data_IF_112333552122
#
_entry.id   IF_112333552122
#
_cell.length_a   1.000
_cell.length_b   1.000
_cell.length_c   1.000
_cell.angle_alpha   90.00
_cell.angle_beta   90.00
_cell.angle_gamma   90.00
#
_symmetry.space_group_name_H-M   'P 1'
#
loop_
_entity.id
_entity.type
_entity.pdbx_description
1 polymer ?
#
# COMPACT_ATOMS: atom_id res chain seq x y z
N UNK A 1 -14.00 1.81 15.84
CA UNK A 1 -13.21 1.55 16.07
C UNK A 1 -12.69 -0.05 14.98
N UNK A 2 -11.48 0.39 14.70
CA UNK A 2 -11.30 -0.24 13.73
C UNK A 2 -11.05 -1.62 14.01
N UNK A 3 -11.47 -2.86 13.31
CA UNK A 3 -10.68 -4.33 13.65
C UNK A 3 -9.81 -5.22 13.13
N UNK A 4 -8.96 -5.48 13.58
CA UNK A 4 -7.77 -6.18 12.86
C UNK A 4 -8.18 -7.94 12.69
N UNK A 5 -8.04 -7.77 11.28
CA UNK A 5 -8.75 -9.51 10.82
C UNK A 5 -7.46 -9.78 10.43
N UNK A 6 -6.95 -11.31 10.62
CA UNK A 6 -6.09 -11.75 11.04
C UNK A 6 -5.94 -12.79 9.70
N UNK A 7 -5.55 -12.92 8.50
CA UNK A 7 -5.70 -13.57 7.12
C UNK A 7 -4.35 -14.77 7.24
N UNK A 8 -4.40 -15.92 7.38
CA UNK A 8 -3.10 -16.46 7.10
C UNK A 8 -3.15 -17.48 5.29
N UNK A 9 -1.96 -16.75 4.98
CA UNK A 9 -1.72 -17.08 3.47
C UNK A 9 -0.46 -17.54 3.30
N UNK A 10 -0.62 -18.70 2.46
CA UNK A 10 0.55 -19.73 2.20
C UNK A 10 1.54 -19.06 1.06
N UNK A 11 2.67 -17.99 1.45
CA UNK A 11 3.84 -17.45 1.02
C UNK A 11 5.23 -17.60 1.33
N UNK A 12 5.98 -18.43 0.46
CA UNK A 12 7.06 -19.44 0.90
C UNK A 12 8.51 -18.34 0.47
N UNK A 13 8.19 -17.48 0.68
CA UNK A 13 8.98 -16.26 1.21
C UNK A 13 10.71 -16.96 1.49
N UNK A 14 11.82 -16.38 0.85
CA UNK A 14 13.01 -17.23 0.72
C UNK A 14 13.51 -16.57 2.12
N UNK A 15 13.72 -17.51 3.61
CA UNK A 15 14.64 -17.13 4.37
C UNK A 15 15.62 -16.69 4.43
N UNK A 16 16.51 -15.28 4.66
CA UNK A 16 17.32 -15.26 5.12
C UNK A 16 18.18 -14.16 3.76
N UNK A 17 16.85 -13.85 2.38
CA UNK A 17 17.30 -13.43 1.59
C UNK A 17 15.69 -11.70 1.53
N UNK A 18 16.51 -10.98 0.80
CA UNK A 18 15.68 -9.80 0.65
C UNK A 18 14.45 -9.83 0.09
N UNK A 19 13.27 -9.45 0.44
CA UNK A 19 12.03 -9.63 -0.56
C UNK A 19 12.00 -8.21 -1.43
N UNK A 20 11.08 -8.48 -2.81
CA UNK A 20 11.45 -7.13 -3.75
C UNK A 20 10.28 -6.70 -3.82
N UNK A 21 10.00 -5.05 -3.85
CA UNK A 21 8.52 -4.18 -4.41
C UNK A 21 8.79 -3.68 -5.35
N UNK A 22 7.96 -3.55 -5.79
CA UNK A 22 7.79 -2.20 -6.93
C UNK A 22 6.47 -1.41 -6.75
N UNK A 23 7.02 -0.08 -6.77
CA UNK A 23 5.68 1.05 -6.43
C UNK A 23 5.64 1.57 -7.83
N UNK A 24 4.69 1.56 -8.13
CA UNK A 24 3.90 1.71 -9.43
C UNK A 24 3.27 3.52 -9.20
N UNK A 25 4.48 4.93 -9.01
CA UNK A 25 4.13 5.70 -8.81
C UNK A 25 3.48 6.31 -10.63
N UNK A 26 2.30 6.18 -10.33
CA UNK A 26 1.32 6.24 -11.74
C UNK A 26 0.23 7.71 -11.36
N UNK A 27 0.10 8.39 -12.22
CA UNK A 27 -0.81 9.57 -11.89
C UNK A 27 -2.31 8.92 -12.33
N UNK A 28 -3.04 9.38 -11.47
CA UNK A 28 -4.34 9.56 -11.64
C UNK A 28 -5.48 10.65 -12.26
N UNK A 29 -5.88 10.42 -13.07
CA UNK A 29 -6.84 11.54 -13.36
C UNK A 29 -8.18 11.72 -13.11
N UNK A 30 -8.08 12.30 -11.95
CA UNK A 30 -9.44 11.93 -11.36
C UNK A 30 -10.93 12.97 -11.52
N UNK A 31 -12.06 12.73 -12.10
CA UNK A 31 -13.22 13.57 -12.73
C UNK A 31 -14.43 12.81 -11.31
N UNK A 32 -15.05 13.70 -10.88
CA UNK A 32 -16.45 13.60 -10.43
C UNK A 32 -17.74 13.44 -11.17
N UNK A 33 -18.04 12.14 -10.79
CA UNK A 33 -19.52 11.97 -11.75
C UNK A 33 -20.36 10.68 -10.43
N UNK A 34 -21.57 11.57 -10.36
CA UNK A 34 -22.59 11.28 -9.69
C UNK A 34 -22.34 10.74 -8.27
N UNK A 35 -21.47 12.02 -7.44
CA UNK A 35 -20.49 12.03 -6.41
C UNK A 35 -19.80 10.96 -6.09
N UNK A 36 -19.21 10.07 -7.37
CA UNK A 36 -17.73 9.13 -6.90
C UNK A 36 -17.05 10.09 -7.56
N UNK A 37 -15.55 10.15 -6.95
CA UNK A 37 -14.11 9.85 -8.23
C UNK A 37 -14.17 8.81 -8.92
N UNK A 38 -13.95 9.31 -9.99
CA UNK A 38 -13.83 8.32 -11.11
C UNK A 38 -12.51 8.91 -12.22
N UNK A 39 -11.65 8.10 -13.10
CA UNK A 39 -10.47 8.27 -13.86
C UNK A 39 -11.71 8.68 -14.89
N UNK A 40 -11.22 9.84 -15.49
CA UNK A 40 -10.71 10.59 -16.34
C UNK A 40 -11.31 10.00 -17.99
N UNK A 41 -10.85 9.11 -17.86
CA UNK A 41 -10.25 7.99 -19.29
C UNK A 41 -9.53 6.45 -18.56
N UNK A 42 -10.75 5.89 -18.65
CA UNK A 42 -10.34 4.81 -17.68
C UNK A 42 -9.84 4.00 -18.72
N UNK A 43 -10.09 3.66 -19.83
CA UNK A 43 -8.79 2.61 -20.90
C UNK A 43 -7.66 3.26 -21.30
N UNK A 44 -7.40 4.46 -21.09
CA UNK A 44 -5.49 4.88 -21.02
C UNK A 44 -5.24 4.82 -19.91
N UNK A 45 -5.85 5.08 -18.61
CA UNK A 45 -5.15 4.52 -17.34
C UNK A 45 -5.31 3.07 -17.16
N UNK A 46 -6.01 2.44 -17.77
CA UNK A 46 -5.44 0.80 -18.30
C UNK A 46 -4.95 0.73 -18.82
N UNK A 47 -4.66 1.07 -19.83
CA UNK A 47 -3.51 0.92 -20.62
C UNK A 47 -1.99 1.14 -19.92
N UNK A 48 -2.06 1.69 -19.52
CA UNK A 48 -0.46 2.31 -18.36
C UNK A 48 -0.80 0.98 -17.24
N UNK A 49 -1.95 1.03 -16.40
CA UNK A 49 -1.89 0.01 -15.57
C UNK A 49 -1.32 -1.13 -16.29
N UNK A 50 -2.41 -1.80 -17.02
CA UNK A 50 -1.40 -3.00 -17.70
C UNK A 50 -0.26 -2.88 -18.44
N UNK A 51 0.36 -2.44 -18.64
CA UNK A 51 2.08 -2.05 -19.45
C UNK A 51 2.80 -2.23 -18.04
N UNK A 52 2.54 -2.12 -16.53
CA UNK A 52 3.12 -2.25 -15.36
C UNK A 52 2.82 -3.68 -15.52
N UNK A 53 1.80 -4.41 -15.27
CA UNK A 53 1.10 -5.62 -15.06
C UNK A 53 2.14 -6.63 -16.32
N UNK A 54 2.15 -5.99 -17.37
CA UNK A 54 2.91 -6.67 -18.12
C UNK A 54 4.21 -6.84 -18.16
N UNK A 55 4.85 -5.87 -17.80
CA UNK A 55 6.22 -6.01 -17.42
C UNK A 55 6.85 -6.75 -15.87
N UNK A 56 5.36 -6.84 -15.02
CA UNK A 56 5.59 -7.65 -14.23
C UNK A 56 5.64 -9.65 -14.29
N UNK A 57 4.85 -9.67 -15.28
CA UNK A 57 4.89 -10.70 -15.81
C UNK A 57 5.83 -11.39 -16.69
N UNK A 58 6.24 -10.78 -17.33
CA UNK A 58 7.14 -11.15 -18.38
C UNK A 58 8.75 -10.76 -17.39
N UNK A 59 9.11 -10.14 -16.29
CA UNK A 59 9.90 -10.88 -15.13
C UNK A 59 11.12 -10.84 -15.45
N UNK A 60 11.64 -9.88 -16.86
CA UNK A 60 12.90 -9.66 -17.32
C UNK A 60 13.65 -9.37 -16.17
N UNK A 61 14.87 -9.87 -16.19
CA UNK A 61 16.50 -9.33 -15.17
C UNK A 61 15.78 -9.83 -13.60
N UNK A 62 15.91 -8.77 -12.74
CA UNK A 62 15.84 -9.41 -11.38
C UNK A 62 14.14 -8.79 -11.23
N UNK A 63 12.99 -8.86 -12.20
CA UNK A 63 12.05 -8.17 -11.57
C UNK A 63 10.94 -9.90 -11.48
N UNK A 64 11.81 -11.36 -12.21
CA UNK A 64 11.68 -12.49 -11.85
C UNK A 64 11.45 -12.19 -10.32
N UNK A 65 11.91 -11.88 -9.44
CA UNK A 65 12.08 -12.12 -7.72
C UNK A 65 11.42 -11.24 -7.20
N UNK A 66 10.25 -10.43 -7.91
CA UNK A 66 9.17 -9.18 -7.07
C UNK A 66 8.52 -10.34 -6.47
N UNK A 67 8.38 -9.37 -5.00
CA UNK A 67 7.51 -10.42 -3.96
C UNK A 67 5.69 -9.64 -3.60
N UNK A 68 6.19 -7.75 -3.81
CA UNK A 68 5.19 -6.93 -3.74
C UNK A 68 5.01 -6.15 -5.15
N UNK A 69 3.84 -5.80 -5.91
CA UNK A 69 3.50 -4.54 -6.52
C UNK A 69 2.88 -4.26 -5.89
N UNK A 70 2.87 -2.71 -5.81
CA UNK A 70 1.48 -1.87 -5.00
C UNK A 70 1.57 -0.74 -6.08
N UNK A 71 -0.10 -0.41 -6.70
CA UNK A 71 -0.39 0.65 -7.23
C UNK A 71 -0.98 1.59 -6.30
N UNK A 72 -0.69 3.29 -6.66
CA UNK A 72 -1.81 4.02 -5.78
C UNK A 72 -3.18 3.50 -5.56
N UNK A 73 -3.86 4.17 -4.54
CA UNK A 73 -5.61 4.66 -4.52
C UNK A 73 -5.99 5.29 -5.77
N UNK A 74 -7.17 4.46 -5.84
CA UNK A 74 -7.72 4.87 -6.72
C UNK A 74 -6.83 5.05 -8.68
N UNK A 75 -6.22 3.86 -8.49
CA UNK A 75 -5.62 4.32 -9.89
C UNK A 75 -5.89 3.10 -10.90
N UNK A 76 -6.85 2.21 -10.57
CA UNK A 76 -7.11 0.97 -11.16
C UNK A 76 -8.86 1.00 -11.50
N UNK A 77 -9.57 1.49 -12.53
CA UNK A 77 -10.67 1.17 -13.00
C UNK A 77 -11.63 0.20 -12.96
N UNK A 78 -12.75 0.13 -12.70
CA UNK A 78 -13.67 -0.77 -11.63
C UNK A 78 -13.81 -1.87 -13.07
N UNK A 79 -13.84 -1.40 -14.39
CA UNK A 79 -14.59 -2.20 -15.79
C UNK A 79 -12.99 -3.14 -16.13
N UNK A 80 -11.95 -2.80 -15.48
CA UNK A 80 -10.80 -4.11 -15.78
C UNK A 80 -10.63 -4.87 -14.36
N UNK A 81 -11.33 -4.38 -13.36
CA UNK A 81 -11.20 -5.38 -12.01
C UNK A 81 -10.47 -6.93 -12.34
N UNK A 82 -11.46 -7.77 -13.34
CA UNK A 82 -11.59 -8.80 -13.80
C UNK A 82 -10.19 -9.22 -14.48
N UNK A 83 -10.37 -8.21 -15.45
CA UNK A 83 -9.25 -8.51 -16.58
C UNK A 83 -7.99 -8.34 -15.62
N UNK A 84 -8.20 -7.99 -14.45
CA UNK A 84 -6.36 -7.52 -13.72
C UNK A 84 -6.01 -8.79 -12.75
N UNK A 85 -7.50 -9.22 -12.80
CA UNK A 85 -7.15 -10.32 -11.83
C UNK A 85 -6.70 -11.14 -12.12
N UNK A 86 -7.26 -11.80 -13.64
CA UNK A 86 -7.30 -12.67 -14.84
C UNK A 86 -5.49 -12.68 -15.05
N UNK A 87 -4.82 -10.99 -15.31
CA UNK A 87 -3.38 -11.13 -15.87
C UNK A 87 -2.63 -11.82 -14.47
N UNK A 88 -2.57 -11.24 -13.25
CA UNK A 88 -2.00 -12.09 -11.78
C UNK A 88 -2.29 -13.63 -11.81
N UNK A 89 -3.72 -14.24 -11.97
CA UNK A 89 -3.74 -15.56 -11.83
C UNK A 89 -3.14 -16.43 -13.07
N UNK A 90 -2.78 -15.77 -14.31
CA UNK A 90 -2.35 -16.35 -15.36
C UNK A 90 -1.14 -16.47 -15.52
N UNK A 91 -0.60 -14.96 -15.45
CA UNK A 91 0.67 -14.62 -15.42
C UNK A 91 2.13 -14.19 -14.88
N UNK A 92 1.47 -13.68 -13.71
CA UNK A 92 1.79 -13.48 -12.48
C UNK A 92 3.06 -14.95 -11.65
N UNK A 93 3.97 -15.02 -11.70
CA UNK A 93 5.03 -15.80 -10.73
C UNK A 93 4.15 -16.55 -8.90
N UNK A 94 4.19 -17.40 -8.54
CA UNK A 94 3.82 -17.49 -7.32
C UNK A 94 4.69 -16.99 -6.16
N UNK A 95 3.71 -16.93 -4.94
CA UNK A 95 4.54 -16.32 -3.71
C UNK A 95 4.99 -14.39 -4.25
N UNK A 96 3.19 -14.03 -4.83
CA UNK A 96 3.24 -12.52 -4.91
C UNK A 96 1.86 -12.04 -4.38
N UNK A 97 2.02 -11.00 -4.17
CA UNK A 97 1.02 -9.49 -3.65
C UNK A 97 0.89 -8.32 -4.56
N UNK A 98 -0.25 -8.39 -4.89
CA UNK A 98 -0.29 -7.10 -5.64
C UNK A 98 -1.36 -6.41 -5.01
N UNK A 99 -1.39 -4.86 -4.48
CA UNK A 99 -1.93 -3.98 -4.02
C UNK A 99 -2.53 -3.14 -4.40
N UNK A 100 -3.27 -2.83 -4.89
CA UNK A 100 -4.30 -1.74 -6.01
C UNK A 100 -5.60 -0.86 -5.39
N UNK A 101 -5.52 0.37 -5.33
CA UNK A 101 -6.66 1.15 -5.32
C UNK A 101 -7.64 1.08 -6.38
N UNK A 102 -8.82 0.94 -6.33
CA UNK A 102 -9.79 1.03 -7.38
C UNK A 102 -10.61 2.55 -7.35
N UNK A 103 -11.26 2.68 -8.62
CA UNK A 103 -12.43 3.66 -8.56
C UNK A 103 -13.40 3.48 -7.95
N UNK A 104 -14.02 4.54 -7.31
CA UNK A 104 -14.84 4.59 -6.05
C UNK A 104 -16.16 3.92 -6.65
N UNK A 105 -16.93 3.04 -6.37
CA UNK A 105 -17.94 2.15 -5.97
C UNK A 105 -19.20 2.38 -5.06
N UNK A 106 -20.19 2.28 -5.52
CA UNK A 106 -21.57 2.18 -4.33
C UNK A 106 -21.26 1.46 -3.57
N UNK A 107 -21.75 1.46 -2.16
CA UNK A 107 -21.72 0.35 -1.19
C UNK A 107 -22.61 -0.90 -1.28
N UNK A 108 -23.31 -1.22 -2.04
CA UNK A 108 -24.05 -1.97 -3.07
C UNK A 108 -23.11 -2.52 -3.76
N UNK A 109 -22.49 -1.70 -4.75
CA UNK A 109 -21.51 -3.09 -5.70
C UNK A 109 -20.42 -3.49 -5.30
N UNK A 110 -19.92 -3.02 -3.78
CA UNK A 110 -18.82 -3.05 -2.71
C UNK A 110 -19.67 -4.40 -2.40
N UNK A 111 -20.28 -4.51 -1.70
CA UNK A 111 -21.04 -5.53 -0.96
C UNK A 111 -21.73 -6.93 -2.28
N UNK A 112 -21.56 -6.97 -3.15
CA UNK A 112 -21.80 -7.81 -4.39
C UNK A 112 -20.11 -8.05 -4.41
N UNK A 113 -19.46 -7.68 -4.15
CA UNK A 113 -17.79 -7.96 -4.83
C UNK A 113 -17.27 -8.62 -3.60
N UNK A 114 -17.44 -8.29 -1.87
CA UNK A 114 -18.01 -9.33 -1.36
C UNK A 114 -18.25 -10.00 -1.12
N UNK A 115 -19.34 -10.67 -1.81
CA UNK A 115 -20.22 -11.67 -1.68
C UNK A 115 -19.70 -12.50 -2.72
N UNK A 116 -19.05 -12.08 -3.72
CA UNK A 116 -18.02 -12.90 -5.37
C UNK A 116 -16.96 -13.95 -4.69
N UNK A 117 -16.67 -13.04 -3.44
CA UNK A 117 -14.57 -13.38 -2.77
C UNK A 117 -15.22 -14.09 -1.60
N UNK A 118 -16.11 -14.24 -1.50
CA UNK A 118 -16.55 -14.49 0.61
C UNK A 118 -15.76 -15.35 1.27
N UNK A 119 -14.75 -16.21 0.48
CA UNK A 119 -14.24 -17.02 1.10
C UNK A 119 -13.17 -16.52 1.57
N UNK A 120 -12.81 -15.70 0.85
CA UNK A 120 -11.82 -14.36 1.28
C UNK A 120 -12.00 -13.09 2.53
N UNK A 121 -13.37 -12.66 2.67
CA UNK A 121 -13.82 -11.82 2.78
C UNK A 121 -14.71 -11.59 3.61
N UNK A 122 -15.57 -12.87 4.25
CA UNK A 122 -16.71 -13.61 4.94
C UNK A 122 -16.53 -11.94 5.99
N UNK A 123 -15.71 -11.95 6.95
CA UNK A 123 -15.58 -11.05 8.18
C UNK A 123 -15.94 -9.83 7.49
N UNK A 124 -14.97 -8.93 6.40
CA UNK A 124 -15.48 -7.67 5.65
C UNK A 124 -17.23 -7.85 5.46
N UNK A 125 -17.46 -8.76 5.05
CA UNK A 125 -18.53 -8.98 4.39
C UNK A 125 -20.02 -8.28 5.82
N UNK A 126 -19.17 -9.44 6.79
CA UNK A 126 -20.37 -9.18 8.30
C UNK A 126 -20.37 -7.68 9.09
N UNK A 127 -19.25 -6.97 8.31
CA UNK A 127 -19.49 -5.69 8.70
C UNK A 127 -20.15 -5.01 8.17
N UNK A 128 -20.42 -4.89 6.63
CA UNK A 128 -20.78 -4.71 5.99
C UNK A 128 -22.35 -4.93 6.39
N UNK A 129 -22.79 -6.18 6.19
CA UNK A 129 -24.20 -6.02 6.51
C UNK A 129 -24.78 -5.98 7.50
N UNK A 130 -24.16 -5.93 8.75
CA UNK A 130 -24.19 -5.13 10.06
C UNK A 130 -24.62 -3.38 9.92
N UNK A 131 -23.31 -3.08 9.54
CA UNK A 131 -24.18 -1.70 9.02
C UNK A 131 -24.89 -1.19 8.02
N UNK A 132 -25.13 -2.37 7.04
CA UNK A 132 -26.54 -2.21 6.00
C UNK A 132 -27.90 -2.54 6.94
N UNK A 133 -27.68 -3.41 8.10
CA UNK A 133 -28.75 -3.43 8.74
C UNK A 133 -29.26 -2.53 10.15
N UNK A 134 -28.29 -1.26 9.93
CA UNK A 134 -28.46 -0.71 10.75
C UNK A 134 -28.90 0.93 10.41
N UNK A 135 -29.03 0.86 9.08
CA UNK A 135 -29.39 2.29 8.03
C UNK A 135 -29.23 1.97 6.51
N UNK A 136 -29.73 3.06 5.98
CA UNK A 136 -30.23 3.22 4.44
C UNK A 136 -28.90 3.57 4.11
N UNK A 137 -27.87 2.98 3.89
CA UNK A 137 -26.32 3.29 3.38
C UNK A 137 -26.18 2.85 2.00
N UNK A 138 -26.81 1.98 1.31
CA UNK A 138 -26.25 1.30 0.18
C UNK A 138 -25.93 2.18 -1.28
N UNK A 139 -26.19 3.48 -1.55
CA UNK A 139 -25.75 4.52 -2.31
C UNK A 139 -24.92 5.35 -1.71
N UNK A 140 -23.92 4.55 -0.62
CA UNK A 140 -22.49 5.19 -0.26
C UNK A 140 -21.55 5.05 -0.88
N UNK A 141 -20.63 6.44 -1.43
CA UNK A 141 -19.56 6.07 -1.91
C UNK A 141 -18.65 5.13 -1.27
N UNK A 142 -17.66 4.35 -2.09
CA UNK A 142 -16.79 4.05 -0.71
C UNK A 142 -15.47 3.87 -1.78
N UNK A 143 -14.82 4.39 -0.98
CA UNK A 143 -13.02 4.22 -1.29
C UNK A 143 -12.32 3.20 -1.30
N UNK A 144 -12.04 2.22 -1.90
CA UNK A 144 -11.64 0.64 -1.48
C UNK A 144 -10.23 0.56 -2.57
N UNK A 145 -9.91 -0.64 -2.15
CA UNK A 145 -8.13 -1.12 -2.20
C UNK A 145 -8.97 -2.64 -2.42
N UNK A 146 -7.95 -3.82 -3.76
CA UNK A 146 -7.65 -5.18 -3.21
C UNK A 146 -6.63 -5.41 -3.13
N UNK A 147 -6.27 -6.14 -2.07
CA UNK A 147 -4.94 -7.12 -2.24
C UNK A 147 -5.25 -8.78 -2.96
N UNK A 148 -4.34 -8.94 -3.97
CA UNK A 148 -4.23 -10.28 -4.96
C UNK A 148 -3.21 -10.64 -4.54
N UNK A 149 -3.31 -11.83 -3.32
CA UNK A 149 -2.23 -12.70 -3.25
C UNK A 149 -2.15 -14.31 -3.84
N UNK A 150 -1.24 -14.24 -4.68
CA UNK A 150 -0.76 -15.25 -5.30
C UNK A 150 0.04 -16.83 -4.70
N UNK A 151 -0.56 -17.14 -3.70
CA UNK A 151 0.18 -18.29 -3.18
C UNK A 151 1.01 -18.76 -3.60
N UNK A 152 1.86 -19.87 -3.06
CA UNK A 152 3.32 -20.65 -3.42
C UNK A 152 2.27 -21.94 -4.28
N UNK A 153 1.10 -21.93 -4.00
CA UNK A 153 0.06 -23.11 -4.90
C UNK A 153 0.07 -22.45 -6.12
N UNK A 154 -0.11 -21.30 -6.76
CA UNK A 154 -0.30 -20.85 -7.59
C UNK A 154 -2.32 -20.39 -7.36
N UNK A 155 -2.81 -20.74 -6.39
CA UNK A 155 -3.96 -20.09 -6.07
C UNK A 155 -3.80 -18.75 -6.16
N UNK A 156 -4.64 -18.03 -6.51
CA UNK A 156 -5.08 -16.38 -6.29
C UNK A 156 -5.90 -16.46 -5.56
N UNK A 157 -5.73 -15.76 -4.36
CA UNK A 157 -6.57 -14.82 -3.08
C UNK A 157 -7.16 -13.31 -3.56
N UNK A 158 -8.10 -13.02 -3.00
CA UNK A 158 -8.30 -11.95 -3.22
C UNK A 158 -8.85 -10.91 -1.86
N UNK A 159 -8.63 -10.07 -1.44
CA UNK A 159 -9.23 -9.40 0.18
C UNK A 159 -9.68 -7.89 -0.57
N UNK A 160 -10.59 -7.33 0.27
CA UNK A 160 -11.27 -6.37 -0.30
C UNK A 160 -11.04 -5.63 0.89
N UNK A 161 -10.90 -4.34 0.88
CA UNK A 161 -10.79 -3.38 1.82
C UNK A 161 -11.35 -1.67 1.33
N UNK A 162 -12.14 -1.55 2.34
CA UNK A 162 -12.90 -0.20 2.17
C UNK A 162 -12.02 0.52 3.33
N UNK A 163 -11.64 1.88 3.02
CA UNK A 163 -10.91 2.97 3.40
C UNK A 163 -11.96 3.39 5.23
N UNK A 164 -11.08 3.28 5.79
CA UNK A 164 -12.05 3.56 7.26
C UNK A 164 -12.04 4.90 7.49
N UNK A 165 -11.44 6.15 7.27
CA UNK A 165 -11.34 7.10 7.28
C UNK A 165 -10.88 8.06 5.96
N UNK A 166 -12.06 8.67 5.25
CA UNK A 166 -12.41 9.37 4.12
C UNK A 166 -11.25 10.90 4.57
N UNK A 167 -10.89 11.73 3.74
CA UNK A 167 -9.92 12.80 3.91
C UNK A 167 -11.31 13.81 4.49
N UNK A 168 -11.14 14.84 4.84
CA UNK A 168 -11.85 16.12 4.37
C UNK A 168 -12.61 16.88 3.35
N UNK A 169 -11.63 16.90 1.99
CA UNK A 169 -11.77 16.74 1.06
C UNK A 169 -12.77 15.86 0.22
N UNK A 170 -12.99 14.83 0.69
CA UNK A 170 -14.12 13.81 0.21
C UNK A 170 -15.19 13.75 1.22
N UNK A 171 -15.40 14.58 2.32
CA UNK A 171 -16.46 14.63 3.68
C UNK A 171 -16.86 16.08 3.38
N UNK A 172 -18.56 15.59 3.30
CA UNK A 172 -18.95 17.62 2.77
C UNK A 172 -19.56 17.67 4.14
N UNK A 173 -20.42 19.21 4.24
CA UNK A 173 -21.24 19.85 5.37
C UNK A 173 -22.33 18.98 5.28
N UNK A 174 -22.90 18.32 4.53
CA UNK A 174 -24.63 17.39 4.25
C UNK A 174 -23.99 16.13 4.30
N UNK A 175 -24.37 15.63 5.13
CA UNK A 175 -23.76 13.96 5.92
C UNK A 175 -24.19 12.96 4.27
N UNK A 176 -25.68 13.49 3.27
CA UNK A 176 -25.66 12.62 2.26
C UNK A 176 -24.78 12.13 1.11
N UNK A 177 -23.30 12.37 1.35
CA UNK A 177 -21.71 12.71 0.54
C UNK A 177 -20.74 12.20 1.50
N UNK A 178 -21.17 11.66 2.75
CA UNK A 178 -20.01 11.05 3.39
C UNK A 178 -19.78 9.80 2.46
N UNK A 179 -18.19 9.04 2.44
CA UNK A 179 -17.79 8.35 1.98
C UNK A 179 -18.22 6.78 3.21
N UNK A 180 -18.48 5.65 2.54
CA UNK A 180 -18.77 4.59 3.48
C UNK A 180 -16.91 4.22 4.56
N UNK A 181 -17.25 4.40 5.88
CA UNK A 181 -16.38 4.15 6.86
C UNK A 181 -16.14 2.39 6.76
N UNK A 182 -14.81 2.06 6.29
CA UNK A 182 -14.59 0.54 6.43
C UNK A 182 -14.12 0.13 8.06
N UNK A 183 -14.35 -1.20 8.18
CA UNK A 183 -14.78 -1.52 9.54
C UNK A 183 -13.37 -2.31 10.20
N UNK A 184 -12.79 -2.56 9.26
CA UNK A 184 -11.58 -3.57 9.77
C UNK A 184 -10.60 -3.02 8.89
N UNK A 185 -9.03 -3.67 8.97
CA UNK A 185 -7.93 -3.56 8.42
C UNK A 185 -7.49 -5.27 7.97
N UNK A 186 -7.04 -6.03 7.12
CA UNK A 186 -6.76 -6.81 7.22
C UNK A 186 -5.31 -7.17 7.94
N UNK A 187 -4.62 -8.27 8.50
CA UNK A 187 -3.33 -8.73 9.25
C UNK A 187 -2.90 -9.74 8.45
N UNK A 188 -2.17 -10.00 6.84
CA UNK A 188 -2.04 -11.14 7.08
C UNK A 188 -0.80 -12.07 7.29
N UNK A 189 -0.90 -13.22 7.24
CA UNK A 189 0.56 -13.86 8.28
C UNK A 189 0.71 -14.94 7.07
N UNK A 190 1.70 -14.30 6.53
CA UNK A 190 2.75 -15.48 5.42
C UNK A 190 3.03 -16.39 6.38
N UNK A 191 2.79 -17.98 5.95
CA UNK A 191 3.21 -19.06 5.99
C UNK A 191 3.86 -20.20 4.87
N UNK A 192 5.17 -20.64 5.04
CA UNK A 192 5.82 -21.07 6.38
C UNK A 192 7.11 -19.55 6.93
N UNK A 193 7.13 -18.75 5.97
CA UNK A 193 8.04 -17.47 6.15
C UNK A 193 7.56 -16.97 7.53
N UNK A 194 6.83 -16.55 7.70
CA UNK A 194 6.24 -15.94 9.17
C UNK A 194 6.31 -14.53 8.84
N UNK A 195 6.10 -14.10 7.51
CA UNK A 195 6.04 -12.45 7.14
C UNK A 195 4.49 -11.94 6.99
N UNK A 196 4.48 -11.06 8.32
CA UNK A 196 3.65 -10.50 8.68
C UNK A 196 3.29 -8.84 8.10
N UNK A 197 2.53 -8.50 7.09
CA UNK A 197 1.93 -7.97 6.74
C UNK A 197 0.57 -7.12 6.12
N UNK A 198 0.75 -5.69 6.75
CA UNK A 198 -0.94 -5.00 6.15
C UNK A 198 -0.32 -3.90 5.16
N UNK A 199 -1.99 -3.98 4.56
CA UNK A 199 -2.27 -2.56 3.66
C UNK A 199 -3.29 -2.13 3.64
N UNK A 200 -2.91 -0.87 4.04
CA UNK A 200 -3.86 0.47 4.59
C UNK A 200 -4.14 1.58 3.59
N UNK A 201 -4.60 2.26 3.31
CA UNK A 201 -5.73 3.01 2.25
C UNK A 201 -5.35 4.55 2.81
N UNK A 202 -4.01 5.44 2.81
CA UNK A 202 -3.92 6.92 2.59
C UNK A 202 -3.77 7.27 4.01
N UNK A 203 -4.92 7.94 4.35
CA UNK A 203 -5.35 8.29 5.42
C UNK A 203 -5.84 7.42 6.52
N UNK A 204 -5.80 6.62 6.06
CA UNK A 204 -5.91 5.54 7.45
C UNK A 204 -4.92 5.19 7.93
N UNK A 205 -3.63 5.62 7.66
CA UNK A 205 -2.34 5.32 8.00
C UNK A 205 -1.85 7.02 8.75
N UNK A 206 -3.21 8.28 8.66
CA UNK A 206 -2.81 9.52 9.67
C UNK A 206 -3.92 9.57 10.90
N UNK A 207 -4.78 8.84 10.63
CA UNK A 207 -6.27 8.78 11.07
C UNK A 207 -6.45 8.77 13.08
N UNK A 208 -6.88 9.56 13.74
CA UNK A 208 -6.98 10.20 15.09
C UNK A 208 -7.84 10.79 15.30
N UNK A 209 -8.35 10.20 16.61
CA UNK A 209 -9.19 10.92 17.29
C UNK A 209 -9.23 11.13 18.45
N UNK A 210 -10.04 11.89 19.18
CA UNK A 210 -9.88 11.95 20.42
C UNK A 210 -9.70 10.94 21.73
N UNK A 211 -10.70 9.60 21.13
CA UNK A 211 -10.87 8.46 21.56
C UNK A 211 -9.72 6.91 20.86
N UNK A 212 -9.52 7.12 19.44
CA UNK A 212 -8.98 6.24 19.09
C UNK A 212 -7.96 6.75 17.67
N UNK A 213 -7.07 5.60 17.75
CA UNK A 213 -6.34 5.88 16.32
C UNK A 213 -6.13 4.69 15.70
N UNK A 214 -5.87 4.60 14.21
CA UNK A 214 -5.94 3.61 13.38
C UNK A 214 -4.09 2.83 13.95
N UNK A 215 -3.40 3.85 13.88
CA UNK A 215 -2.09 3.33 13.99
C UNK A 215 -1.74 2.62 15.56
N UNK A 216 -2.74 3.31 16.19
CA UNK A 216 -2.59 2.61 17.97
C UNK A 216 -3.15 1.38 17.93
N UNK A 217 -4.39 1.43 17.14
CA UNK A 217 -4.62 -0.94 16.85
C UNK A 217 -3.92 -1.44 16.32
N UNK A 218 -2.90 -0.97 14.94
CA UNK A 218 -1.73 -1.61 14.56
C UNK A 218 -0.47 -2.09 14.99
N UNK A 219 -0.34 -0.93 16.25
CA UNK A 219 0.43 -1.01 17.54
C UNK A 219 0.37 -2.03 18.40
N UNK A 220 -1.18 -1.94 18.58
CA UNK A 220 -1.75 -2.65 20.27
C UNK A 220 -1.48 -4.34 19.68
N UNK A 221 -2.37 -4.21 18.64
CA UNK A 221 -2.31 -5.34 18.12
C UNK A 221 -0.99 -6.29 17.37
N UNK A 222 0.13 -5.59 16.87
CA UNK A 222 1.67 -6.20 16.77
C UNK A 222 2.05 -6.45 18.00
N UNK A 223 2.04 -5.85 19.06
CA UNK A 223 2.29 -5.99 20.44
C UNK A 223 2.07 -7.21 21.54
N UNK A 224 0.67 -7.42 20.78
CA UNK A 224 0.31 -8.92 21.26
C UNK A 224 0.41 -10.00 20.53
N UNK A 225 1.00 -10.02 19.26
CA UNK A 225 1.53 -11.04 18.48
C UNK A 225 2.80 -10.88 18.92
N UNK A 226 3.71 -9.79 19.25
CA UNK A 226 5.12 -10.33 19.67
C UNK A 226 5.17 -10.82 20.91
N UNK A 227 4.29 -10.06 22.47
CA UNK A 227 4.66 -11.26 23.00
C UNK A 227 3.77 -12.44 23.74
N UNK A 228 3.07 -12.81 22.24
CA UNK A 228 2.05 -14.01 22.66
C UNK A 228 3.05 -15.03 21.67
N UNK A 229 3.53 -14.79 20.51
CA UNK A 229 4.00 -15.69 19.19
C UNK A 229 5.57 -15.16 19.39
N UNK A 230 6.07 -13.67 19.51
CA UNK A 230 7.12 -13.79 19.00
C UNK A 230 7.47 -13.15 17.46
N UNK A 231 6.55 -12.83 17.12
CA UNK A 231 6.18 -12.19 15.57
C UNK A 231 6.23 -10.99 15.78
N UNK A 232 6.30 -9.97 14.69
CA UNK A 232 6.22 -8.64 14.64
C UNK A 232 5.13 -8.16 13.41
N UNK A 233 4.65 -6.96 13.19
CA UNK A 233 4.57 -6.44 11.86
C UNK A 233 5.61 -6.43 10.88
N UNK A 234 5.99 -6.99 10.06
CA UNK A 234 7.29 -6.78 9.35
C UNK A 234 7.06 -5.92 8.19
N UNK A 235 6.00 -5.46 7.58
CA UNK A 235 5.74 -4.44 6.83
C UNK A 235 4.25 -3.91 6.70
N UNK A 236 4.17 -2.78 6.44
CA UNK A 236 3.04 -1.73 6.18
C UNK A 236 2.84 -1.18 5.04
N UNK A 237 2.10 -1.35 4.16
CA UNK A 237 2.07 -1.05 3.00
C UNK A 237 0.91 0.34 3.24
N UNK A 238 1.15 1.56 2.60
CA UNK A 238 0.09 2.56 2.45
C UNK A 238 -0.09 3.15 0.98
N UNK A 239 -1.07 2.25 0.52
CA UNK A 239 -1.87 3.34 -1.22
C UNK A 239 -1.89 5.11 -1.26
N UNK A 240 -1.79 5.39 -1.79
CA UNK A 240 -2.14 7.09 -1.39
C UNK A 240 -2.24 7.79 -2.78
N UNK A 241 -3.09 8.49 -3.25
CA UNK A 241 -3.43 9.54 -3.46
C UNK A 241 -3.59 11.09 -3.21
N UNK A 242 -2.45 10.78 -2.41
CA UNK A 242 -2.12 12.13 -1.02
C UNK A 242 -1.54 13.11 -2.39
N UNK A 243 -2.26 14.51 -2.44
CA UNK A 243 -1.33 15.83 -2.45
C UNK A 243 -0.09 16.25 -2.01
N UNK A 244 -0.67 16.31 -0.33
CA UNK A 244 0.38 16.68 0.47
C UNK A 244 1.38 15.10 1.31
N UNK A 245 2.00 14.64 0.49
CA UNK A 245 2.65 13.34 1.07
C UNK A 245 4.17 13.60 1.95
N UNK A 246 4.88 15.30 2.21
CA UNK A 246 5.43 15.26 2.96
C UNK A 246 5.03 16.23 4.34
N UNK A 247 3.54 16.57 4.45
CA UNK A 247 2.78 17.20 5.51
C UNK A 247 3.37 16.43 7.10
N UNK A 248 3.28 17.36 7.72
CA UNK A 248 4.35 16.80 9.59
C UNK A 248 3.35 16.09 9.67
N UNK A 249 2.07 16.01 9.68
CA UNK A 249 1.31 14.80 10.65
C UNK A 249 1.93 13.38 10.19
N UNK A 250 2.19 13.22 8.95
CA UNK A 250 2.96 11.87 8.42
C UNK A 250 4.31 11.71 9.38
N UNK A 251 5.27 12.75 9.88
CA UNK A 251 6.30 12.79 10.43
C UNK A 251 5.73 12.91 11.80
N UNK A 252 4.69 13.36 12.41
CA UNK A 252 3.95 13.16 13.71
C UNK A 252 4.07 11.44 13.79
N UNK A 253 3.13 10.83 12.97
CA UNK A 253 2.18 9.21 12.99
C UNK A 253 3.88 8.41 13.17
N UNK A 254 4.52 8.78 12.42
CA UNK A 254 5.83 8.19 11.81
C UNK A 254 6.50 8.26 13.47
N UNK A 255 6.95 9.48 13.90
CA UNK A 255 7.55 9.53 15.22
C UNK A 255 7.08 8.45 16.50
N UNK A 256 5.10 8.70 16.49
CA UNK A 256 4.24 7.73 17.13
C UNK A 256 4.99 6.15 17.29
N UNK A 257 5.06 5.87 16.20
CA UNK A 257 4.85 4.70 15.46
C UNK A 257 6.35 3.67 15.50
N UNK A 258 7.47 5.21 15.39
CA UNK A 258 9.07 4.07 15.37
C UNK A 258 9.67 5.11 16.90
N UNK A 259 8.87 5.52 17.41
CA UNK A 259 9.84 6.31 18.27
C UNK A 259 9.41 6.67 19.94
N UNK A 260 8.78 5.47 20.24
CA UNK A 260 8.30 5.46 22.02
C UNK A 260 9.72 5.27 22.58
N UNK A 261 9.57 5.62 23.44
CA UNK A 261 10.75 5.87 24.13
C UNK A 261 10.17 5.90 25.81
N UNK A 262 8.62 5.72 25.92
CA UNK A 262 8.11 4.98 26.99
C UNK A 262 7.73 3.61 27.69
N UNK A 263 7.08 3.53 26.55
CA UNK A 263 6.68 1.73 26.52
C UNK A 263 7.24 0.97 25.13
N UNK A 264 7.54 0.03 25.45
CA UNK A 264 8.67 -0.31 24.28
C UNK A 264 7.76 -1.07 23.40
N UNK A 265 7.47 -0.85 21.95
CA UNK A 265 6.31 -1.53 21.25
C UNK A 265 7.50 -2.32 20.29
N UNK A 266 7.56 -3.18 20.98
CA UNK A 266 8.55 -4.33 19.69
C UNK A 266 7.80 -5.03 18.90
N UNK A 267 6.37 -4.94 19.05
CA UNK A 267 5.65 -5.68 17.49
C UNK A 267 5.76 -4.73 16.13
N UNK A 268 5.97 -3.44 16.51
CA UNK A 268 6.15 -2.60 15.22
C UNK A 268 7.74 -2.56 14.91
N UNK A 269 8.40 -2.46 15.98
CA UNK A 269 10.11 -1.73 15.64
C UNK A 269 10.73 -1.62 14.59
N UNK A 270 10.72 -2.63 14.25
CA UNK A 270 11.83 -3.51 12.87
C UNK A 270 10.23 -2.94 11.80
N UNK A 271 9.11 -2.85 11.51
CA UNK A 271 8.53 -2.75 10.39
C UNK A 271 9.11 -1.75 9.71
N UNK A 272 9.17 -2.26 8.18
CA UNK A 272 8.77 -1.65 6.97
C UNK A 272 7.96 -0.37 6.64
N UNK A 273 7.82 0.44 6.92
CA UNK A 273 6.46 1.13 5.90
C UNK A 273 7.10 1.56 4.95
N UNK A 274 5.76 1.21 3.97
CA UNK A 274 5.85 1.67 1.92
C UNK A 274 4.70 2.33 2.17
N UNK A 275 5.42 3.80 1.91
CA UNK A 275 4.35 4.53 1.25
C UNK A 275 4.40 4.53 -0.50
N UNK A 276 3.23 4.48 -1.26
CA UNK A 276 3.15 4.33 -2.27
C UNK A 276 1.92 4.98 -3.27
N UNK A 277 2.78 6.35 -3.76
CA UNK A 277 1.48 7.78 -3.97
C UNK A 277 1.38 7.46 -5.71
N UNK A 278 0.66 8.19 -6.08
CA UNK A 278 -0.13 8.69 -7.32
C UNK A 278 1.43 9.80 -7.95
N UNK A 279 1.53 9.58 -9.02
CA UNK A 279 2.71 10.90 -9.15
C UNK A 279 1.91 12.31 -9.13
N UNK A 280 3.32 13.36 -9.18
CA UNK A 280 2.86 15.04 -9.72
C UNK A 280 1.70 15.00 -11.26
N UNK A 281 1.86 14.34 -11.87
CA UNK A 281 1.03 14.21 -13.42
C UNK A 281 -0.23 14.06 -12.87
N UNK A 282 -0.54 14.07 -11.36
CA UNK A 282 -1.85 13.38 -11.34
C UNK A 282 -2.86 15.06 -11.59
N UNK A 283 -4.10 14.61 -11.48
CA UNK A 283 -4.74 16.01 -11.50
C UNK A 283 -6.86 15.47 -11.06
N UNK A 284 -6.90 16.04 -10.32
CA UNK A 284 -8.52 16.32 -9.94
C UNK A 284 -9.48 16.96 -10.87
N UNK A 285 -10.40 16.84 -11.50
CA UNK A 285 -11.12 17.82 -12.40
C UNK A 285 -10.90 18.62 -13.19
N UNK A 286 -9.75 17.96 -13.79
CA UNK A 286 -8.79 18.46 -14.70
C UNK A 286 -7.52 19.97 -14.08
N UNK A 287 -7.53 20.06 -12.84
CA UNK A 287 -6.82 20.75 -12.38
C UNK A 287 -5.75 19.80 -11.50
N UNK A 288 -4.41 20.25 -12.04
CA UNK A 288 -2.91 19.81 -11.76
C UNK A 288 -2.72 20.82 -10.57
N UNK A 289 -2.41 20.07 -9.17
CA UNK A 289 -1.72 20.49 -8.42
C UNK A 289 -0.10 20.71 -7.77
N UNK A 290 0.66 21.79 -8.50
CA UNK A 290 1.78 21.90 -8.49
C UNK A 290 3.13 22.28 -7.30
N UNK A 291 3.62 20.84 -7.38
CA UNK A 291 4.71 20.48 -6.40
C UNK A 291 3.37 19.30 -5.43
N UNK A 292 2.52 19.30 -6.21
CA UNK A 292 1.26 17.86 -4.86
C UNK A 292 1.75 16.67 -5.91
N UNK A 293 1.68 15.86 -4.57
CA UNK A 293 1.55 14.23 -5.33
C UNK A 293 3.23 13.66 -5.38
N UNK A 294 3.21 12.49 -5.80
CA UNK A 294 4.52 12.02 -5.90
C UNK A 294 4.83 11.33 -4.64
N UNK A 295 6.83 11.25 -4.64
CA UNK A 295 7.24 11.43 -3.39
C UNK A 295 6.93 10.04 -2.69
N UNK A 296 6.45 9.02 -3.44
CA UNK A 296 6.34 7.47 -2.53
C UNK A 296 7.86 7.31 -1.83
N UNK A 297 7.88 6.74 -0.96
CA UNK A 297 8.99 6.78 0.13
C UNK A 297 8.61 5.28 1.31
N UNK A 298 9.91 5.62 1.74
CA UNK A 298 10.07 3.94 2.17
C UNK A 298 10.63 4.38 3.93
N UNK A 299 9.87 4.11 5.13
CA UNK A 299 10.29 4.25 6.60
C UNK A 299 10.63 3.36 7.13
N UNK A 300 11.90 3.02 7.83
CA UNK A 300 12.47 2.29 8.62
C UNK A 300 13.22 2.65 10.03
N UNK A 301 13.16 2.38 11.36
CA UNK A 301 13.43 2.80 12.46
C UNK A 301 14.76 2.94 12.01
N UNK A 302 15.55 4.24 12.87
CA UNK A 302 16.66 4.95 12.89
C UNK A 302 17.60 4.05 13.50
N UNK A 303 17.47 2.63 14.14
CA UNK A 303 18.15 2.05 14.38
C UNK A 303 18.85 1.14 13.54
N UNK A 304 18.29 1.06 12.29
CA UNK A 304 18.61 1.03 11.04
C UNK A 304 19.55 1.84 10.28
N UNK A 305 21.08 1.56 10.37
CA UNK A 305 22.20 2.48 9.41
C UNK A 305 21.52 2.52 8.11
N UNK A 306 21.23 3.63 7.23
CA UNK A 306 20.87 4.05 5.85
C UNK A 306 22.15 4.63 5.76
N UNK A 307 23.04 4.46 4.47
CA UNK A 307 23.83 5.81 3.73
C UNK A 307 23.34 6.95 3.66
N UNK A 308 23.30 8.12 3.70
CA UNK A 308 23.21 9.66 2.81
C UNK A 308 23.19 9.28 2.15
N UNK A 309 22.14 9.17 0.95
CA UNK A 309 21.97 9.44 -0.88
C UNK A 309 21.36 10.61 -1.19
N UNK A 310 21.83 11.35 -2.30
CA UNK A 310 21.39 12.29 -2.94
C UNK A 310 21.41 11.88 -4.57
N UNK A 311 20.64 11.11 -4.90
CA UNK A 311 20.34 10.83 -6.28
C UNK A 311 19.44 11.72 -6.81
N UNK A 312 19.41 11.82 -8.21
CA UNK A 312 18.27 12.24 -8.80
C UNK A 312 16.82 11.66 -8.58
N UNK A 313 16.72 10.35 -8.63
CA UNK A 313 15.18 10.01 -8.96
C UNK A 313 14.56 9.76 -7.17
N UNK A 314 16.22 9.63 -6.07
CA UNK A 314 15.41 8.95 -4.74
C UNK A 314 16.71 9.86 -4.53
N UNK A 315 16.29 9.96 -2.45
CA UNK A 315 17.05 10.34 -1.81
C UNK A 315 17.22 9.85 -0.29
N UNK A 316 17.91 9.79 0.63
CA UNK A 316 17.60 9.30 1.94
C UNK A 316 18.00 10.31 2.97
N UNK A 317 16.79 10.89 3.65
CA UNK A 317 16.54 11.08 4.55
C UNK A 317 16.58 10.50 6.49
N UNK A 318 16.08 11.43 7.56
CA UNK A 318 15.58 11.49 8.50
C UNK A 318 14.20 12.13 9.31
N UNK A 319 13.72 12.54 7.61
CA UNK A 319 12.81 12.81 7.24
C UNK A 319 12.28 14.57 8.48
N UNK A 320 13.25 15.16 8.97
CA UNK A 320 13.41 16.43 9.69
C UNK A 320 13.88 15.94 11.26
N UNK A 321 14.42 15.32 11.39
CA UNK A 321 15.09 14.61 12.52
C UNK A 321 13.70 13.45 13.04
N UNK A 322 13.10 12.74 12.78
CA UNK A 322 12.13 12.01 13.19
C UNK A 322 12.84 10.55 13.31
N UNK A 323 12.42 9.75 14.63
CA UNK A 323 13.06 7.93 14.45
C UNK A 323 13.41 7.25 14.01
N UNK A 324 13.06 7.61 12.69
CA UNK A 324 13.38 6.66 11.48
C UNK A 324 14.61 7.42 10.05
N UNK A 325 14.63 6.26 9.36
CA UNK A 325 15.31 6.41 8.46
C UNK A 325 14.25 6.26 6.80
N UNK A 326 14.49 7.47 6.08
CA UNK A 326 13.67 7.29 5.33
C UNK A 326 14.13 7.09 3.35
N UNK A 327 14.07 6.63 2.55
CA UNK A 327 14.59 6.36 1.31
C UNK A 327 13.07 7.02 0.53
N UNK A 328 13.58 8.31 0.20
CA UNK A 328 12.35 9.10 -0.57
C UNK A 328 12.36 9.08 -1.96
N UNK A 329 11.35 8.77 -3.04
CA UNK A 329 11.53 9.22 -4.18
C UNK A 329 10.96 10.60 -4.56
N UNK A 330 11.78 10.50 -6.00
CA UNK A 330 11.19 11.52 -6.98
C UNK A 330 9.56 11.45 -7.35
N UNK A 331 9.15 12.72 -7.76
CA UNK A 331 7.58 13.49 -8.03
C UNK A 331 6.94 12.71 -9.24
N UNK A 332 7.47 12.56 -10.22
CA UNK A 332 7.47 12.14 -11.54
C UNK A 332 6.95 10.60 -11.55
N UNK A 333 6.10 10.50 -12.57
CA UNK A 333 5.61 9.17 -12.91
C UNK A 333 6.70 8.21 -13.49
N UNK A 334 6.93 6.98 -12.45
CA UNK A 334 8.15 6.09 -12.07
C UNK A 334 7.57 4.62 -11.81
N UNK A 335 8.76 3.99 -11.80
CA UNK A 335 8.31 2.62 -11.44
C UNK A 335 9.43 2.52 -10.34
N UNK A 336 9.53 2.16 -9.08
CA UNK A 336 10.59 2.09 -7.99
C UNK A 336 10.60 0.81 -7.69
N UNK A 337 12.01 -0.12 -8.28
CA UNK A 337 12.12 -1.41 -7.75
C UNK A 337 13.48 -1.77 -6.69
N UNK A 338 12.68 -1.91 -5.94
CA UNK A 338 13.92 -2.02 -4.78
C UNK A 338 13.58 -3.19 -3.48
N UNK A 339 14.87 -3.54 -2.64
CA UNK A 339 14.54 -5.08 -2.15
C UNK A 339 13.88 -4.38 -0.29
N UNK A 340 12.81 -5.47 0.20
CA UNK A 340 12.12 -4.87 1.39
C UNK A 340 13.39 -5.75 2.70
N UNK A 341 14.08 -5.24 3.63
CA UNK A 341 14.95 -6.24 4.66
C UNK A 341 13.77 -6.98 5.29
N UNK A 342 14.53 -8.01 5.49
CA UNK A 342 14.15 -9.01 6.44
C UNK A 342 14.97 -9.03 7.67
N UNK A 343 13.51 -8.44 8.78
CA UNK A 343 14.61 -8.24 9.88
C UNK A 343 14.37 -9.64 10.71
N UNK A 344 15.68 -10.55 11.74
CA UNK A 344 15.35 -11.37 12.56
C UNK A 344 16.00 -11.12 13.52
N UNK A 345 15.23 -11.06 14.94
CA UNK A 345 16.44 -10.24 16.20
C UNK A 345 17.34 -11.85 16.38
N UNK A 346 17.51 -12.86 15.82
CA UNK A 346 18.27 -14.06 16.34
C UNK A 346 19.02 -14.12 15.00
N UNK A 347 19.00 -13.26 13.73
CA UNK A 347 20.44 -13.40 12.97
C UNK A 347 20.88 -12.09 12.75
N UNK A 348 22.33 -12.06 13.40
CA UNK A 348 23.46 -10.62 13.52
C UNK A 348 23.40 -10.23 12.32
N UNK A 349 23.17 -10.97 11.38
CA UNK A 349 23.15 -10.34 10.03
C UNK A 349 22.15 -9.49 9.49
N UNK A 350 21.01 -9.67 9.81
CA UNK A 350 19.55 -9.05 9.64
C UNK A 350 20.22 -7.55 9.99
N UNK A 351 21.04 -7.36 10.71
CA UNK A 351 21.42 -5.65 11.23
C UNK A 351 21.92 -4.97 10.24
N UNK A 352 22.58 -5.73 9.21
CA UNK A 352 23.32 -5.16 7.82
C UNK A 352 22.53 -5.12 6.70
N UNK A 353 21.43 -5.49 6.14
CA UNK A 353 20.63 -5.29 5.46
C UNK A 353 20.31 -3.94 4.53
N UNK A 354 20.99 -3.29 3.91
CA UNK A 354 20.05 -1.24 3.84
C UNK A 354 18.90 -2.04 2.57
N UNK A 355 18.10 -0.75 3.25
CA UNK A 355 16.80 -0.31 1.31
C UNK A 355 18.03 -0.02 0.19
N UNK A 356 17.56 -1.03 -0.75
CA UNK A 356 18.58 -1.16 -2.08
C UNK A 356 17.91 -0.66 -3.00
N UNK A 357 17.77 0.18 -3.95
CA UNK A 357 17.20 0.47 -4.77
C UNK A 357 18.07 0.02 -6.36
N UNK A 358 17.01 -1.12 -7.04
CA UNK A 358 17.91 -1.99 -8.15
C UNK A 358 17.64 -1.02 -9.48
N UNK A 359 16.46 -0.67 -9.19
CA UNK A 359 16.18 0.15 -10.66
C UNK A 359 15.16 0.78 -10.75
N UNK A 360 14.97 1.82 -11.44
CA UNK A 360 14.23 3.23 -11.57
C UNK A 360 13.67 3.31 -13.04
N UNK A 361 12.47 3.03 -13.54
CA UNK A 361 11.79 2.76 -14.58
C UNK A 361 11.22 3.99 -14.98
N UNK A 362 11.28 4.87 -16.06
CA UNK A 362 10.66 6.07 -16.56
C UNK A 362 9.18 5.88 -17.38
N UNK A 363 8.21 6.13 -18.02
CA UNK A 363 7.75 6.37 -18.66
C UNK A 363 7.42 7.10 -19.60
N UNK A 364 7.89 6.48 -21.07
CA UNK A 364 7.91 6.84 -22.54
C UNK A 364 6.94 6.66 -23.59
N UNK A 365 7.10 6.81 -24.73
CA UNK A 365 6.00 6.64 -25.72
C UNK A 365 6.09 5.39 -25.90
N UNK A 366 7.46 4.50 -26.22
CA UNK A 366 7.73 3.23 -26.06
C UNK A 366 7.48 2.30 -24.81
N UNK A 367 6.54 2.73 -23.45
CA UNK A 367 6.78 2.01 -22.71
C UNK A 367 7.87 2.46 -21.62
N UNK A 368 8.04 1.38 -20.42
CA UNK A 368 8.90 1.41 -19.43
C UNK A 368 10.32 1.31 -19.58
N UNK A 369 10.97 2.28 -19.88
CA UNK A 369 12.65 2.10 -19.63
C UNK A 369 13.17 2.33 -18.77
N UNK A 370 14.67 1.83 -18.44
CA UNK A 370 15.20 2.53 -17.31
C UNK A 370 15.65 3.93 -17.33
N UNK A 371 15.23 4.68 -16.04
CA UNK A 371 16.35 5.77 -15.57
C UNK A 371 17.69 6.08 -15.74
N UNK A 372 18.07 6.51 -16.88
CA UNK A 372 19.61 6.71 -17.12
C UNK A 372 20.08 7.86 -15.46
N UNK A 373 20.93 6.66 -14.47
CA UNK A 373 21.15 7.31 -14.04
C UNK A 373 21.60 6.22 -13.07
N UNK A 374 20.97 4.70 -12.89
CA UNK A 374 20.70 3.63 -12.25
C UNK A 374 21.67 2.45 -12.36
N UNK A 375 23.58 3.04 -12.04
CA UNK A 375 23.98 1.85 -11.81
C UNK A 375 23.66 1.37 -10.56
N UNK A 376 24.13 -0.24 -10.05
CA UNK A 376 23.12 -0.77 -8.70
C UNK A 376 23.98 0.05 -7.84
N UNK A 377 23.13 1.15 -7.08
CA UNK A 377 23.69 1.63 -5.81
C UNK A 377 23.10 0.29 -4.88
N UNK A 378 24.32 -0.25 -3.90
CA UNK A 378 24.09 -1.12 -2.67
C UNK A 378 24.04 0.38 -1.59
N UNK A 379 23.11 0.54 -0.97
CA UNK A 379 23.11 1.65 0.44
C UNK A 379 23.49 1.27 1.87
#
# INVERSE_FOLDING_TARGET
MVKIVEKHVQLDFPLGHHLHCLIAQIPNRLQRRDHLFLLANPEEQWHMVRSVLDLVADGAGNLKRLHFLQFPETSVPVSHFDDLLDVIAERFRPNTVTMFGMEQIRLEQYRALLNRFQDDNAEALECVERDIDSGDILGMPVNWCCIAIKETSGRLRVFLEAKTHPFRGEEFLDKDHDLYRGRHFYLFRGEPACFNFMTIICLDYLYRDLYSSNIKQIIDHSNRLFFTMRQSLDALFVIQCNPKPEHSAYRDVLTGFYGEHLEDTPGVRETVTVFGNCSDESEIEGVRCQGCYGVSFVAISARHKMSPVQEREFASDDFAGAPVCRLRFGTGTRLFYFNLPLYHELDPRSSRVPLKVHTVLRWTDGGWIKASGGEEHVL
#
